data_IF_067984135130
#
_entry.id   IF_067984135130
#
_cell.length_a   1.000
_cell.length_b   1.000
_cell.length_c   1.000
_cell.angle_alpha   90.00
_cell.angle_beta   90.00
_cell.angle_gamma   90.00
#
_symmetry.space_group_name_H-M   'P 1'
#
loop_
_entity.id
_entity.type
_entity.pdbx_description
1 polymer ?
#
# COMPACT_ATOMS: atom_id res chain seq x y z
N UNK A 1 5.38 -69.09 -5.79
CA UNK A 1 5.90 -67.66 -4.72
C UNK A 1 5.78 -66.68 -6.02
N UNK A 2 5.17 -65.58 -5.85
CA UNK A 2 4.37 -64.28 -6.41
C UNK A 2 4.85 -63.12 -5.49
N UNK A 3 5.77 -62.47 -6.30
CA UNK A 3 6.25 -61.29 -5.93
C UNK A 3 5.26 -60.03 -5.73
N UNK A 4 5.09 -59.88 -4.43
CA UNK A 4 4.15 -58.63 -4.35
C UNK A 4 4.81 -57.16 -4.23
N UNK A 5 5.75 -56.96 -5.32
CA UNK A 5 6.48 -55.77 -5.57
C UNK A 5 5.83 -54.31 -6.28
N UNK A 6 4.41 -53.98 -7.13
CA UNK A 6 4.03 -53.19 -8.08
C UNK A 6 3.71 -51.96 -6.98
N UNK A 7 2.74 -52.56 -5.85
CA UNK A 7 2.00 -51.44 -5.22
C UNK A 7 2.91 -50.75 -4.45
N UNK A 8 3.68 -50.84 -3.84
CA UNK A 8 4.89 -49.63 -3.19
C UNK A 8 5.60 -48.66 -3.60
N UNK A 9 5.59 -49.02 -5.37
CA UNK A 9 6.48 -48.30 -6.20
C UNK A 9 5.20 -47.19 -7.04
N UNK A 10 4.25 -47.91 -7.07
CA UNK A 10 2.70 -46.79 -7.67
C UNK A 10 2.77 -46.24 -6.08
N UNK A 11 2.33 -46.60 -5.02
CA UNK A 11 2.50 -45.48 -3.79
C UNK A 11 3.94 -44.49 -3.60
N UNK A 12 4.93 -44.78 -4.10
CA UNK A 12 5.67 -43.71 -3.84
C UNK A 12 5.82 -42.93 -5.32
N UNK A 13 5.31 -43.17 -6.21
CA UNK A 13 5.17 -42.27 -7.15
C UNK A 13 4.42 -41.58 -7.32
N UNK A 14 3.35 -41.50 -6.48
CA UNK A 14 1.91 -41.07 -5.95
C UNK A 14 2.66 -39.82 -4.85
N UNK A 15 3.40 -40.11 -4.35
CA UNK A 15 3.52 -39.64 -2.94
C UNK A 15 4.52 -38.19 -3.62
N UNK A 16 5.74 -38.93 -4.39
CA UNK A 16 6.34 -37.53 -4.86
C UNK A 16 5.59 -36.50 -5.77
N UNK A 17 4.78 -37.10 -6.43
CA UNK A 17 4.02 -36.21 -7.75
C UNK A 17 3.03 -35.17 -6.53
N UNK A 18 2.35 -35.77 -5.18
CA UNK A 18 1.37 -35.03 -4.60
C UNK A 18 2.68 -33.73 -3.51
N UNK A 19 3.75 -34.28 -3.05
CA UNK A 19 4.43 -33.23 -2.78
C UNK A 19 5.10 -32.56 -3.52
N UNK A 20 5.37 -32.54 -4.76
CA UNK A 20 5.57 -31.85 -6.23
C UNK A 20 4.67 -30.82 -6.17
N UNK A 21 3.46 -31.46 -6.37
CA UNK A 21 2.51 -30.16 -6.42
C UNK A 21 2.07 -29.42 -5.38
N UNK A 22 2.50 -29.37 -4.09
CA UNK A 22 2.64 -28.39 -2.88
C UNK A 22 3.96 -27.41 -3.27
N UNK A 23 4.46 -27.54 -3.61
CA UNK A 23 5.90 -26.68 -3.95
C UNK A 23 5.43 -25.33 -4.79
N UNK A 24 4.85 -25.92 -6.14
CA UNK A 24 4.19 -24.42 -7.16
C UNK A 24 3.28 -23.43 -6.27
N UNK A 25 2.50 -23.83 -4.61
CA UNK A 25 1.87 -23.15 -4.62
C UNK A 25 2.76 -21.35 -4.35
N UNK A 26 3.80 -21.04 -5.17
CA UNK A 26 3.98 -19.93 -4.87
C UNK A 26 3.37 -18.62 -4.39
N UNK A 27 3.22 -17.70 -3.91
CA UNK A 27 2.90 -16.82 -3.05
C UNK A 27 3.59 -16.12 -4.64
N UNK A 28 2.29 -15.65 -5.09
CA UNK A 28 2.51 -14.51 -6.25
C UNK A 28 1.40 -13.10 -5.17
N UNK A 29 1.95 -12.37 -3.98
CA UNK A 29 1.56 -11.67 -3.87
C UNK A 29 2.37 -10.62 -4.55
N UNK A 30 0.90 -9.31 -4.92
CA UNK A 30 1.15 -8.27 -5.28
C UNK A 30 2.66 -7.71 -5.08
N UNK A 31 3.57 -7.00 -6.06
CA UNK A 31 4.98 -7.11 -5.81
C UNK A 31 5.04 -5.66 -4.58
N UNK A 32 5.33 -5.55 -3.42
CA UNK A 32 5.39 -4.78 -2.16
C UNK A 32 7.30 -4.03 -2.26
N UNK A 33 7.49 -3.16 -1.89
CA UNK A 33 8.82 -2.80 -1.66
C UNK A 33 8.63 -1.45 -0.38
N UNK A 34 9.05 -2.19 0.48
CA UNK A 34 9.01 -1.17 2.14
C UNK A 34 10.90 -0.63 2.12
N UNK A 35 11.03 0.37 2.64
CA UNK A 35 12.35 0.82 3.36
C UNK A 35 11.71 1.12 4.51
N UNK A 36 12.27 1.66 5.52
CA UNK A 36 12.74 1.70 7.11
C UNK A 36 13.71 2.28 7.27
N UNK A 37 14.05 3.83 7.41
CA UNK A 37 15.41 3.86 8.31
C UNK A 37 15.97 3.03 9.10
N UNK A 38 16.97 2.52 9.21
CA UNK A 38 17.45 2.00 9.97
C UNK A 38 17.86 2.45 11.76
N UNK A 39 18.03 3.60 11.17
CA UNK A 39 18.60 4.70 12.37
C UNK A 39 17.48 5.67 12.92
N UNK A 40 16.14 5.21 12.80
CA UNK A 40 14.93 5.83 13.28
C UNK A 40 14.13 5.09 14.51
N UNK A 41 13.84 5.08 15.54
CA UNK A 41 13.17 4.85 16.31
C UNK A 41 11.49 5.15 16.12
N UNK A 42 10.81 4.65 15.16
CA UNK A 42 10.07 4.64 14.78
C UNK A 42 8.42 4.69 15.52
N UNK A 43 8.80 4.51 16.58
CA UNK A 43 7.61 4.35 17.79
C UNK A 43 7.98 5.98 18.63
N UNK A 44 8.10 7.34 17.98
CA UNK A 44 8.39 8.08 17.91
C UNK A 44 7.20 8.87 16.95
N UNK A 45 6.86 8.44 16.33
CA UNK A 45 5.82 8.94 15.40
C UNK A 45 4.18 8.54 15.42
N UNK A 46 3.98 9.23 16.48
CA UNK A 46 2.30 8.85 16.69
C UNK A 46 1.64 9.90 16.69
N UNK A 47 1.68 11.36 16.28
CA UNK A 47 0.70 12.49 15.40
C UNK A 47 1.58 12.30 14.44
N UNK A 48 0.44 11.89 13.34
CA UNK A 48 0.80 11.84 12.19
C UNK A 48 -0.16 13.07 11.48
N UNK A 49 0.35 13.83 10.45
CA UNK A 49 -0.60 14.56 9.25
C UNK A 49 -0.48 14.02 8.01
N UNK A 50 -1.36 14.13 7.28
CA UNK A 50 -1.42 13.61 6.01
C UNK A 50 -1.42 14.31 4.82
N UNK A 51 -0.87 14.54 3.96
CA UNK A 51 -1.08 15.32 2.49
C UNK A 51 -1.87 14.46 1.52
N UNK A 52 -3.08 15.25 0.65
CA UNK A 52 -3.61 14.17 -0.43
C UNK A 52 -2.37 14.00 -1.16
N UNK A 53 -2.56 12.58 -1.73
CA UNK A 53 -1.95 11.68 -3.24
C UNK A 53 -1.81 12.57 -3.84
N UNK A 54 -0.71 12.80 -4.35
CA UNK A 54 -0.16 13.48 -5.81
C UNK A 54 -1.11 12.32 -7.08
N UNK A 55 -1.37 13.08 -7.69
CA UNK A 55 -2.21 12.25 -8.88
C UNK A 55 -1.23 12.07 -9.89
N UNK A 56 -0.56 11.05 -10.41
CA UNK A 56 -0.06 10.94 -11.36
C UNK A 56 -0.53 10.12 -12.68
N UNK A 57 -1.85 9.16 -12.35
CA UNK A 57 -2.31 8.12 -12.87
C UNK A 57 -3.80 9.13 -14.33
N UNK A 58 -3.88 7.87 -15.17
CA UNK A 58 -5.02 9.01 -15.45
C UNK A 58 -6.23 8.97 -15.38
N UNK A 59 -6.76 8.58 -14.44
CA UNK A 59 -7.99 8.48 -13.52
C UNK A 59 -7.93 10.08 -12.72
N UNK A 60 -9.08 10.62 -13.39
CA UNK A 60 -9.15 12.42 -12.67
C UNK A 60 -9.29 12.33 -11.06
N UNK A 61 -9.77 11.09 -10.39
CA UNK A 61 -10.17 11.06 -8.70
C UNK A 61 -9.05 10.06 -8.38
N UNK A 62 -8.20 9.69 -8.97
CA UNK A 62 -7.57 8.55 -8.32
C UNK A 62 -6.31 8.85 -7.09
N UNK A 63 -5.79 10.14 -6.76
CA UNK A 63 -5.23 10.54 -5.68
C UNK A 63 -6.49 11.27 -4.84
N UNK A 64 -7.73 11.38 -4.61
CA UNK A 64 -8.71 11.84 -3.88
C UNK A 64 -9.39 10.35 -3.51
N UNK A 65 -9.40 9.57 -3.96
CA UNK A 65 -9.88 8.34 -3.45
C UNK A 65 -8.61 7.46 -2.47
N UNK A 66 -7.45 7.14 -3.33
CA UNK A 66 -6.48 6.78 -2.38
C UNK A 66 -5.98 7.76 -0.86
N UNK A 67 -5.87 8.75 -0.96
CA UNK A 67 -5.71 9.86 0.36
C UNK A 67 -7.02 9.20 0.95
N UNK A 68 -8.59 9.30 1.11
CA UNK A 68 -9.18 8.86 1.49
C UNK A 68 -9.33 7.09 2.16
N UNK A 69 -8.81 6.10 1.55
CA UNK A 69 -9.01 5.03 2.01
C UNK A 69 -7.63 5.35 2.61
N UNK A 70 -6.66 5.44 2.39
CA UNK A 70 -5.09 5.41 3.35
C UNK A 70 -5.54 5.99 4.86
N UNK A 71 -6.06 7.03 4.73
CA UNK A 71 -6.65 8.07 5.62
C UNK A 71 -7.77 7.08 6.81
N UNK A 72 -8.65 6.51 5.90
CA UNK A 72 -9.40 5.41 6.42
C UNK A 72 -8.56 4.09 7.20
N UNK A 73 -7.55 4.07 6.65
CA UNK A 73 -6.85 2.79 7.12
C UNK A 73 -6.03 2.73 8.60
N UNK A 74 -5.42 4.14 8.05
CA UNK A 74 -4.85 4.87 9.68
C UNK A 74 -5.19 5.33 11.06
N UNK A 75 -6.75 5.70 10.01
CA UNK A 75 -7.85 5.96 11.89
C UNK A 75 -8.06 3.94 12.18
N UNK A 76 -8.50 3.30 11.45
CA UNK A 76 -8.97 2.21 11.81
C UNK A 76 -7.80 1.33 12.39
N UNK A 77 -6.33 1.72 11.86
CA UNK A 77 -5.00 1.12 13.21
C UNK A 77 -5.22 1.36 14.14
N UNK A 78 -5.92 2.44 14.83
CA UNK A 78 -5.95 2.95 15.90
C UNK A 78 -4.60 3.00 16.79
N UNK A 79 -3.78 3.38 15.82
CA UNK A 79 -1.72 3.63 16.59
C UNK A 79 -1.65 4.91 16.56
N UNK A 80 -2.28 5.53 15.26
CA UNK A 80 -1.62 6.68 14.69
C UNK A 80 -2.95 8.33 15.49
N UNK A 81 -2.12 9.11 16.12
CA UNK A 81 -3.46 10.33 16.31
C UNK A 81 -3.10 11.44 15.14
N UNK A 82 -4.39 11.03 14.20
CA UNK A 82 -4.20 11.82 13.01
C UNK A 82 -4.56 12.99 13.28
N UNK A 83 -3.80 14.14 12.55
CA UNK A 83 -4.36 15.36 12.05
C UNK A 83 -5.09 15.73 11.25
N UNK A 84 -6.35 16.41 11.15
CA UNK A 84 -7.20 16.69 10.12
C UNK A 84 -6.92 16.77 8.82
N UNK A 85 -7.20 15.85 7.76
CA UNK A 85 -6.60 16.72 6.74
C UNK A 85 -6.93 17.94 5.88
N UNK A 86 -8.20 17.93 6.35
CA UNK A 86 -8.43 19.80 6.25
C UNK A 86 -8.13 20.42 6.92
N UNK A 87 -7.75 20.60 8.34
CA UNK A 87 -7.08 21.19 9.27
C UNK A 87 -5.59 21.42 8.47
N UNK A 88 -4.43 20.55 7.74
CA UNK A 88 -3.42 20.68 7.34
C UNK A 88 -3.72 21.67 6.01
N UNK A 89 -4.51 20.97 5.16
CA UNK A 89 -4.43 21.96 4.25
C UNK A 89 -5.28 23.25 4.12
N UNK A 90 -5.83 23.78 5.17
CA UNK A 90 -6.44 25.10 5.34
C UNK A 90 -5.17 26.04 6.06
N UNK A 91 -4.56 25.53 6.66
CA UNK A 91 -3.15 25.50 7.42
C UNK A 91 -2.22 26.41 6.12
N UNK A 92 -1.80 24.76 5.50
CA UNK A 92 -1.05 25.21 4.03
C UNK A 92 -1.47 25.94 2.84
N UNK A 93 -2.84 26.60 3.11
CA UNK A 93 -3.88 27.39 1.98
C UNK A 93 -3.33 28.83 2.29
N UNK A 94 -3.14 29.01 3.74
CA UNK A 94 -2.98 30.39 4.61
C UNK A 94 -1.88 31.08 4.44
N UNK A 95 -0.47 29.85 4.13
CA UNK A 95 0.34 29.99 4.34
C UNK A 95 1.25 29.94 3.29
N UNK A 96 0.41 29.98 1.90
CA UNK A 96 0.93 29.71 0.70
C UNK A 96 1.70 28.82 0.52
N UNK A 97 1.35 27.12 1.08
CA UNK A 97 2.27 26.25 1.12
C UNK A 97 0.89 24.92 0.20
N UNK A 98 0.15 25.38 -0.48
CA UNK A 98 -0.46 25.02 -1.85
C UNK A 98 0.43 24.08 -2.94
N UNK A 99 0.17 23.16 -3.40
CA UNK A 99 1.04 22.13 -4.58
C UNK A 99 0.79 23.25 -5.81
N UNK A 100 1.90 23.33 -6.60
CA UNK A 100 2.48 23.70 -7.67
C UNK A 100 0.89 23.08 -8.82
N UNK A 101 1.20 23.55 -9.65
CA UNK A 101 0.99 23.08 -10.87
C UNK A 101 0.54 21.39 -11.30
N UNK A 102 2.02 20.79 -11.15
CA UNK A 102 2.53 19.61 -10.84
C UNK A 102 1.64 18.72 -9.88
N UNK A 103 1.06 19.21 -8.70
CA UNK A 103 0.78 18.95 -7.28
C UNK A 103 1.66 19.09 -6.56
N UNK A 104 2.91 18.79 -6.61
CA UNK A 104 4.06 19.00 -5.54
C UNK A 104 3.40 20.40 -4.27
N UNK A 105 4.22 19.64 -3.07
CA UNK A 105 4.28 20.56 -2.05
C UNK A 105 5.42 20.95 -1.84
N UNK A 106 5.79 21.95 -1.04
CA UNK A 106 7.08 22.57 -1.35
C UNK A 106 7.40 21.94 0.49
N UNK A 107 8.22 21.29 0.50
CA UNK A 107 8.58 20.37 1.84
C UNK A 107 9.02 21.26 3.16
N UNK A 108 9.22 22.92 2.54
CA UNK A 108 9.86 23.61 4.08
C UNK A 108 8.30 23.87 4.56
N UNK A 109 7.54 24.20 3.45
CA UNK A 109 5.76 24.66 4.21
C UNK A 109 5.29 23.73 4.86
N UNK A 110 5.26 22.17 4.29
CA UNK A 110 4.85 21.13 5.03
C UNK A 110 5.35 20.93 6.19
N UNK A 111 6.76 20.78 6.09
CA UNK A 111 7.23 20.65 7.63
C UNK A 111 6.35 22.07 8.43
N UNK A 112 6.60 23.21 8.09
CA UNK A 112 6.12 24.37 9.07
C UNK A 112 4.60 23.92 9.72
N UNK A 113 3.88 23.93 8.37
CA UNK A 113 2.45 23.56 8.80
C UNK A 113 2.35 22.18 9.82
N UNK A 114 2.84 21.65 9.77
CA UNK A 114 3.00 19.84 10.23
C UNK A 114 3.22 20.02 11.39
N UNK A 115 4.69 21.15 12.22
CA UNK A 115 4.67 21.55 13.19
C UNK A 115 4.17 22.46 14.16
N UNK A 116 3.75 23.38 12.97
CA UNK A 116 2.17 24.33 14.01
C UNK A 116 0.97 23.60 14.59
N UNK A 117 0.94 22.17 13.56
CA UNK A 117 0.16 21.51 14.29
C UNK A 117 0.32 20.01 15.34
N UNK A 118 1.10 20.52 15.83
CA UNK A 118 2.16 19.47 16.62
C UNK A 118 2.35 18.26 16.16
N UNK A 119 2.25 18.11 14.64
CA UNK A 119 2.59 16.22 13.91
C UNK A 119 4.34 16.31 14.43
N UNK A 120 4.52 14.85 14.67
CA UNK A 120 5.94 14.43 14.91
C UNK A 120 6.31 13.82 13.00
N UNK A 121 5.57 13.58 12.19
CA UNK A 121 5.56 13.06 10.93
C UNK A 121 4.45 13.60 9.89
N UNK A 122 4.69 13.10 9.04
CA UNK A 122 3.69 13.72 7.50
C UNK A 122 3.43 12.48 7.14
N UNK A 123 3.16 12.07 6.03
CA UNK A 123 2.50 11.18 5.00
C UNK A 123 2.42 12.59 3.99
N UNK A 124 3.10 11.62 2.64
CA UNK A 124 2.77 12.03 1.29
C UNK A 124 3.26 10.81 0.52
N UNK A 125 2.79 11.29 -0.66
CA UNK A 125 2.52 9.97 -1.59
C UNK A 125 2.04 10.37 -2.84
N UNK A 126 2.25 9.14 -3.97
CA UNK A 126 1.77 9.97 -5.56
C UNK A 126 1.33 8.15 -6.04
N UNK A 127 0.09 8.70 -6.77
CA UNK A 127 -0.81 7.48 -7.35
C UNK A 127 -0.16 7.24 -8.75
N UNK A 128 0.72 6.36 -9.03
CA UNK A 128 0.66 5.81 -10.51
C UNK A 128 -0.03 5.17 -11.55
N UNK A 129 -0.58 4.64 -11.28
CA UNK A 129 -1.67 3.78 -11.52
C UNK A 129 -3.11 3.44 -11.05
N UNK A 130 -3.98 3.88 -12.00
CA UNK A 130 -5.56 3.55 -11.27
C UNK A 130 -6.38 2.98 -12.76
N UNK A 131 -6.11 1.94 -12.73
CA UNK A 131 -6.88 1.47 -14.30
C UNK A 131 -6.78 0.21 -14.35
N UNK A 132 -8.30 0.00 -15.30
CA UNK A 132 -8.89 -1.53 -15.69
C UNK A 132 -7.58 -2.15 -16.71
N UNK A 133 -7.14 -3.31 -16.45
CA UNK A 133 -6.02 -4.09 -17.06
C UNK A 133 -6.78 -5.41 -17.49
N UNK A 134 -6.57 -5.78 -19.19
CA UNK A 134 -7.32 -6.97 -19.48
C UNK A 134 -5.79 -7.85 -19.61
N UNK A 135 -6.37 -9.06 -19.32
CA UNK A 135 -5.71 -10.22 -19.28
C UNK A 135 -6.66 -11.28 -19.64
N UNK A 136 -6.52 -12.32 -21.19
CA UNK A 136 -6.93 -13.07 -21.26
C UNK A 136 -8.40 -12.59 -21.70
N UNK A 137 -9.77 -13.50 -21.14
CA UNK A 137 -10.93 -12.70 -21.04
C UNK A 137 -11.51 -12.00 -20.00
N UNK A 138 -10.79 -11.15 -18.83
CA UNK A 138 -11.14 -10.60 -17.87
C UNK A 138 -10.57 -9.46 -17.95
N UNK A 139 -11.29 -8.27 -17.40
CA UNK A 139 -11.20 -7.54 -16.82
C UNK A 139 -11.40 -7.07 -14.86
N UNK A 140 -9.47 -6.62 -14.77
CA UNK A 140 -9.56 -6.20 -13.57
C UNK A 140 -9.03 -4.83 -13.35
N UNK A 141 -8.87 -4.01 -11.93
CA UNK A 141 -8.51 -3.22 -11.81
C UNK A 141 -6.95 -2.98 -10.95
N UNK A 142 -6.33 -2.44 -11.27
CA UNK A 142 -5.41 -2.29 -10.79
C UNK A 142 -4.65 -1.03 -10.12
N UNK A 143 -4.18 -0.95 -9.01
CA UNK A 143 -4.04 0.64 -8.25
C UNK A 143 -2.12 0.62 -7.54
N UNK A 144 -1.86 1.52 -7.92
CA UNK A 144 -0.27 1.25 -8.04
C UNK A 144 0.07 2.71 -7.37
N UNK A 145 0.68 2.98 -5.97
CA UNK A 145 0.60 4.11 -5.18
C UNK A 145 1.87 3.95 -4.37
N UNK A 146 2.73 4.78 -4.07
CA UNK A 146 3.88 4.95 -3.31
C UNK A 146 3.19 6.35 -2.16
N UNK A 147 4.08 5.81 -1.25
CA UNK A 147 4.01 6.65 0.48
C UNK A 147 4.97 6.70 1.01
N UNK A 148 4.75 7.94 1.88
CA UNK A 148 6.75 8.28 2.38
C UNK A 148 6.02 8.38 3.50
N UNK A 149 6.64 8.25 5.01
CA UNK A 149 6.45 8.79 5.77
C UNK A 149 7.81 9.93 6.69
N UNK A 150 7.58 10.85 6.62
CA UNK A 150 8.93 11.97 6.60
C UNK A 150 8.43 12.71 8.33
N UNK A 151 9.37 12.53 8.63
CA UNK A 151 9.96 13.19 9.69
C UNK A 151 9.90 15.26 9.86
N UNK A 152 9.12 15.67 10.71
CA UNK A 152 8.83 16.59 10.26
C UNK A 152 10.12 17.94 11.51
N UNK A 153 11.45 17.30 11.68
CA UNK A 153 12.08 18.15 12.14
C UNK A 153 13.00 17.92 11.34
N UNK A 154 13.61 16.73 10.90
CA UNK A 154 14.63 16.49 10.11
C UNK A 154 14.13 16.74 8.57
N UNK A 155 12.85 16.29 8.23
CA UNK A 155 12.56 16.46 6.74
C UNK A 155 13.05 15.26 5.94
N UNK A 156 13.72 14.30 6.65
CA UNK A 156 14.04 12.88 6.82
C UNK A 156 13.07 11.66 6.13
N UNK A 157 12.80 11.38 5.46
CA UNK A 157 11.81 9.76 5.01
C UNK A 157 12.18 8.89 6.13
N UNK A 158 11.64 8.45 6.78
CA UNK A 158 11.90 7.37 8.20
C UNK A 158 11.17 5.96 7.23
N UNK A 159 10.03 5.50 6.32
CA UNK A 159 9.86 5.31 6.14
C UNK A 159 8.77 5.11 4.59
N UNK A 160 9.12 4.54 3.71
CA UNK A 160 8.53 4.51 2.28
C UNK A 160 7.58 2.31 2.14
N UNK A 161 6.65 2.54 1.38
CA UNK A 161 6.62 1.53 0.82
C UNK A 161 5.74 2.41 -0.68
N UNK A 162 6.14 1.22 -1.83
CA UNK A 162 5.48 1.46 -3.17
C UNK A 162 4.54 -0.30 -3.05
N UNK A 163 3.61 -0.03 -3.76
CA UNK A 163 3.11 -1.02 -3.93
C UNK A 163 1.83 -1.39 -5.39
N UNK A 164 1.57 -2.34 -5.67
CA UNK A 164 0.77 -2.67 -6.84
C UNK A 164 -0.05 -3.36 -6.25
N UNK A 165 -1.45 -3.00 -6.45
CA UNK A 165 -2.66 -4.23 -5.92
C UNK A 165 -3.45 -4.45 -6.87
N UNK A 166 -4.40 -5.38 -7.37
CA UNK A 166 -4.90 -6.11 -8.36
C UNK A 166 -5.81 -6.95 -7.88
N UNK A 167 -7.13 -6.59 -9.02
CA UNK A 167 -8.16 -7.01 -8.42
C UNK A 167 -8.39 -8.87 -9.57
N UNK A 168 -7.38 -8.92 -10.05
CA UNK A 168 -6.78 -10.01 -10.32
C UNK A 168 -6.97 -11.53 -9.43
N UNK A 169 -7.60 -12.63 -9.15
CA UNK A 169 -7.71 -13.30 -8.51
C UNK A 169 -6.77 -14.28 -8.61
N UNK A 170 -6.36 -14.41 -7.25
CA UNK A 170 -5.17 -15.46 -6.89
C UNK A 170 -5.19 -16.62 -7.97
N UNK A 171 -6.52 -17.08 -7.73
CA UNK A 171 -6.78 -18.43 -8.81
C UNK A 171 -7.87 -18.37 -10.26
N UNK A 172 -7.11 -17.12 -10.77
CA UNK A 172 -8.08 -16.53 -11.65
C UNK A 172 -8.10 -17.77 -12.61
N UNK A 173 -6.57 -18.52 -13.18
CA UNK A 173 -6.01 -19.23 -13.79
C UNK A 173 -7.10 -20.41 -13.86
N UNK A 174 -7.15 -20.44 -13.08
CA UNK A 174 -8.39 -22.32 -12.13
C UNK A 174 -9.63 -22.07 -12.15
N UNK A 175 -9.64 -20.26 -12.33
CA UNK A 175 -11.20 -20.55 -12.22
C UNK A 175 -12.27 -19.38 -10.61
N UNK A 176 -10.76 -19.02 -10.41
CA UNK A 176 -11.19 -18.40 -9.18
C UNK A 176 -11.66 -16.82 -9.52
N UNK A 177 -12.81 -16.64 -8.63
CA UNK A 177 -13.13 -14.97 -8.96
C UNK A 177 -12.19 -14.03 -9.01
N UNK A 178 -12.73 -13.08 -9.67
CA UNK A 178 -11.44 -11.60 -9.47
C UNK A 178 -12.01 -10.70 -8.75
N UNK A 179 -11.43 -9.81 -8.20
CA UNK A 179 -12.28 -8.54 -7.65
C UNK A 179 -12.24 -7.58 -8.92
N UNK A 180 -13.81 -6.91 -9.00
CA UNK A 180 -13.36 -6.18 -9.92
C UNK A 180 -14.00 -4.61 -9.69
N UNK A 181 -14.42 -4.52 -8.35
CA UNK A 181 -14.17 -3.02 -7.50
C UNK A 181 -12.89 -2.15 -7.50
N UNK A 182 -12.83 -1.16 -7.99
CA UNK A 182 -12.02 -0.33 -7.58
C UNK A 182 -11.79 0.10 -6.24
N UNK A 183 -12.87 0.30 -5.50
CA UNK A 183 -13.01 0.50 -4.26
C UNK A 183 -12.32 -0.70 -3.28
N UNK A 184 -12.60 -1.72 -3.68
CA UNK A 184 -12.25 -3.05 -2.43
C UNK A 184 -10.51 -3.58 -2.96
N UNK A 185 -10.25 -2.72 -4.20
CA UNK A 185 -8.56 -2.82 -4.37
C UNK A 185 -8.30 -1.63 -4.04
N UNK A 186 -8.23 -0.60 -4.16
CA UNK A 186 -7.54 0.15 -3.46
C UNK A 186 -7.99 0.55 -2.05
N UNK A 187 -9.04 -0.18 -1.31
CA UNK A 187 -8.99 -0.41 -0.06
C UNK A 187 -8.27 -1.28 0.58
N UNK A 188 -7.89 -2.80 -0.07
CA UNK A 188 -6.98 -3.89 -0.20
C UNK A 188 -5.43 -2.80 -0.03
N UNK A 189 -5.04 -2.41 -0.68
CA UNK A 189 -3.76 -1.89 -1.17
C UNK A 189 -3.44 -0.27 0.22
N UNK A 190 -4.38 0.04 0.13
CA UNK A 190 -4.60 0.63 1.50
C UNK A 190 -4.04 -0.18 3.22
N UNK A 191 -4.61 -0.78 3.32
CA UNK A 191 -4.68 -1.50 4.00
C UNK A 191 -3.32 -2.49 4.40
N UNK A 192 -2.92 -2.97 3.66
CA UNK A 192 -1.69 -3.36 3.25
C UNK A 192 -0.50 -2.54 3.73
N UNK A 193 -0.53 -1.53 3.30
CA UNK A 193 1.03 -0.05 3.28
C UNK A 193 0.35 0.11 5.23
N UNK A 194 -0.34 0.39 5.05
CA UNK A 194 -1.01 0.59 6.74
C UNK A 194 -0.78 -0.13 7.79
N UNK A 195 -0.69 -1.60 7.24
CA UNK A 195 -0.55 -2.44 8.15
C UNK A 195 1.27 -3.21 8.70
N UNK A 196 1.87 -2.62 7.25
CA UNK A 196 3.26 -2.66 7.39
C UNK A 196 3.60 -1.41 8.73
N UNK A 197 3.21 0.06 8.06
CA UNK A 197 3.51 1.32 8.35
C UNK A 197 3.49 0.52 10.46
N UNK A 198 2.31 0.46 10.60
CA UNK A 198 2.08 0.02 12.00
C UNK A 198 2.95 -0.79 12.68
N UNK A 199 3.28 -2.16 11.53
CA UNK A 199 4.49 -3.30 12.47
C UNK A 199 5.58 -2.34 12.83
N UNK A 200 6.03 -1.52 12.35
CA UNK A 200 7.41 -0.57 12.34
C UNK A 200 7.14 0.30 13.59
N UNK A 201 6.28 1.03 13.69
CA UNK A 201 6.10 1.50 14.53
C UNK A 201 5.77 0.58 16.31
N UNK A 202 5.47 -0.37 16.30
CA UNK A 202 4.98 -1.61 17.34
C UNK A 202 7.25 -1.90 18.28
#
# INVERSE_FOLDING_TARGET
MIPRRPAMMWMALALTMLLGALGLAGCASAPMRIYVNPQTDMTMYQKIAMLPFVNLSGDAYAGARVTRAFTTELVLADRFKLVDPAEMMALLNRTGGMPDAAGQFDPAKVRDAANKLEATAYIRGGVSEYAMRHSGTEDFPVVSFDAELVDVATGTVVWRVSLTESGKGRLAAVGGASERSFGAVTQAACKRAVDELRRKVL
#
